data_IF_220564190081
#
_entry.id   IF_220564190081
#
_cell.length_a   1.000
_cell.length_b   1.000
_cell.length_c   1.000
_cell.angle_alpha   90.00
_cell.angle_beta   90.00
_cell.angle_gamma   90.00
#
_symmetry.space_group_name_H-M   'P 1'
#
loop_
_entity.id
_entity.type
_entity.pdbx_description
1 polymer ?
#
# COMPACT_ATOMS: atom_id res chain seq x y z
N UNK A 1 -3.41 -7.95 -27.12
CA UNK A 1 -2.75 -7.44 -25.82
C UNK A 1 -3.49 -8.00 -24.88
N UNK A 2 -4.24 -8.60 -24.58
CA UNK A 2 -5.00 -9.35 -23.70
C UNK A 2 -3.49 -10.46 -23.25
N UNK A 3 -3.60 -11.05 -21.71
CA UNK A 3 -2.15 -11.32 -21.68
C UNK A 3 -0.91 -11.42 -21.48
N UNK A 4 -1.02 -9.79 -21.46
CA UNK A 4 0.37 -8.98 -21.11
C UNK A 4 0.63 -8.70 -20.11
N UNK A 5 1.90 -8.03 -19.32
CA UNK A 5 1.90 -8.19 -17.85
C UNK A 5 3.22 -7.26 -18.39
N UNK A 6 3.00 -6.10 -17.44
CA UNK A 6 3.92 -5.39 -16.55
C UNK A 6 4.59 -5.14 -15.33
N UNK A 7 5.66 -5.13 -15.23
CA UNK A 7 5.81 -4.81 -13.95
C UNK A 7 6.01 -3.11 -13.89
N UNK A 8 5.64 -2.55 -12.87
CA UNK A 8 5.95 -0.65 -12.30
C UNK A 8 6.00 -0.38 -11.08
N UNK A 9 7.46 -0.05 -11.42
CA UNK A 9 8.14 0.45 -10.14
C UNK A 9 7.90 1.90 -9.95
N UNK A 10 7.36 2.30 -8.66
CA UNK A 10 6.80 3.36 -7.90
C UNK A 10 7.80 3.28 -6.99
N UNK A 11 8.43 5.08 -6.71
CA UNK A 11 8.90 5.54 -5.74
C UNK A 11 10.18 4.68 -5.62
N UNK A 12 11.11 4.97 -6.09
CA UNK A 12 12.60 3.89 -6.02
C UNK A 12 13.41 4.41 -4.57
N UNK A 13 12.95 5.31 -3.78
CA UNK A 13 13.35 4.84 -1.81
C UNK A 13 12.86 3.97 -1.68
N UNK A 14 11.51 3.57 -1.82
CA UNK A 14 10.84 2.70 -1.18
C UNK A 14 10.80 0.96 -2.17
N UNK A 15 10.95 0.97 -3.11
CA UNK A 15 10.84 0.43 -4.52
C UNK A 15 9.15 -0.37 -4.51
N UNK A 16 8.28 0.33 -4.53
CA UNK A 16 7.01 -0.56 -4.57
C UNK A 16 7.03 -1.21 -6.01
N UNK A 17 6.76 -2.23 -6.55
CA UNK A 17 6.64 -3.49 -7.45
C UNK A 17 4.82 -3.38 -7.87
N UNK A 18 4.74 -2.44 -8.62
CA UNK A 18 2.85 -3.28 -9.44
C UNK A 18 3.27 -3.85 -10.09
N UNK A 19 2.58 -5.20 -10.11
CA UNK A 19 2.62 -6.16 -11.40
C UNK A 19 0.78 -5.77 -12.28
N UNK A 20 1.17 -5.34 -13.26
CA UNK A 20 -0.25 -4.81 -13.93
C UNK A 20 -0.27 -6.22 -15.31
N UNK A 21 -1.25 -6.43 -15.16
CA UNK A 21 -2.25 -7.43 -16.28
C UNK A 21 -3.07 -6.86 -17.00
N UNK A 22 -3.06 -6.61 -18.52
CA UNK A 22 -4.02 -6.40 -19.60
C UNK A 22 -4.74 -7.79 -19.78
N UNK A 23 -6.13 -7.32 -19.69
CA UNK A 23 -6.91 -7.88 -19.89
C UNK A 23 -8.20 -7.85 -20.69
N UNK A 24 -7.86 -6.79 -21.62
CA UNK A 24 -8.62 -6.81 -22.62
C UNK A 24 -8.25 -5.00 -23.40
N UNK A 25 -9.54 -5.05 -24.04
CA UNK A 25 -9.76 -3.71 -24.55
C UNK A 25 -11.32 -3.26 -23.78
N UNK A 26 -11.54 -2.28 -23.79
CA UNK A 26 -12.89 -1.73 -23.66
C UNK A 26 -13.14 -0.13 -24.11
N UNK A 27 -14.21 -0.06 -24.39
CA UNK A 27 -14.57 1.69 -24.92
C UNK A 27 -14.30 2.64 -24.91
N UNK A 28 -13.71 3.52 -25.15
CA UNK A 28 -13.13 5.03 -24.97
C UNK A 28 -13.88 6.03 -23.59
N UNK A 29 -13.19 6.20 -22.43
CA UNK A 29 -13.97 7.25 -21.56
C UNK A 29 -13.41 8.00 -22.09
N UNK A 30 -14.28 9.30 -21.09
CA UNK A 30 -13.07 10.54 -21.42
C UNK A 30 -12.41 10.79 -19.51
N UNK A 31 -12.56 9.56 -18.83
CA UNK A 31 -11.79 9.79 -17.51
C UNK A 31 -11.23 8.23 -17.51
N UNK A 32 -9.96 8.12 -16.72
CA UNK A 32 -10.11 6.61 -15.83
C UNK A 32 -10.73 6.44 -15.07
N UNK A 33 -11.46 5.15 -15.01
CA UNK A 33 -12.62 4.79 -14.02
C UNK A 33 -12.33 3.64 -13.41
N UNK A 34 -11.93 3.37 -11.86
CA UNK A 34 -11.92 2.17 -11.17
C UNK A 34 -13.05 1.48 -10.98
N UNK A 35 -12.76 -0.06 -11.49
CA UNK A 35 -14.34 -0.51 -11.22
C UNK A 35 -14.48 -1.48 -10.26
N UNK A 36 -13.34 -1.62 -9.43
CA UNK A 36 -13.38 -2.56 -8.38
C UNK A 36 -12.03 -2.41 -7.68
N UNK A 37 -11.41 -2.56 -6.15
CA UNK A 37 -10.18 -2.56 -5.69
C UNK A 37 -10.75 -3.66 -4.43
N UNK A 38 -9.79 -3.79 -3.79
CA UNK A 38 -10.16 -4.66 -2.25
C UNK A 38 -8.45 -4.54 -1.70
N UNK A 39 -8.41 -4.62 -0.37
CA UNK A 39 -7.58 -4.23 0.27
C UNK A 39 -7.10 -2.62 0.30
N UNK A 40 -6.16 -2.22 1.40
CA UNK A 40 -6.02 -0.49 1.45
C UNK A 40 -4.66 -0.45 0.76
N UNK A 41 -4.26 0.88 0.78
CA UNK A 41 -3.20 1.49 0.30
C UNK A 41 -1.94 1.26 1.11
N UNK A 42 -0.88 1.01 1.04
CA UNK A 42 0.32 0.92 1.72
C UNK A 42 0.34 2.85 2.23
N UNK A 43 1.05 2.85 3.24
CA UNK A 43 1.49 4.01 3.98
C UNK A 43 2.73 4.75 2.72
N UNK A 44 2.70 5.65 2.40
CA UNK A 44 3.96 6.56 2.01
C UNK A 44 5.06 6.86 2.41
N UNK A 45 5.95 6.50 1.90
CA UNK A 45 7.60 6.79 2.89
C UNK A 45 7.86 5.76 3.72
N UNK A 46 6.85 4.34 4.46
CA UNK A 46 7.04 3.61 5.24
C UNK A 46 8.06 2.80 5.20
N UNK A 47 9.14 2.67 4.11
CA UNK A 47 10.12 2.21 4.06
C UNK A 47 9.97 0.45 3.16
N UNK A 48 9.41 0.90 2.34
CA UNK A 48 8.84 -0.45 1.26
C UNK A 48 8.23 -1.21 1.95
N UNK A 49 7.96 -2.53 1.23
CA UNK A 49 7.01 -3.82 1.72
C UNK A 49 7.14 -4.13 3.20
N UNK A 50 8.59 -4.12 3.91
CA UNK A 50 9.13 -4.60 5.04
C UNK A 50 8.77 -3.25 6.12
N UNK A 51 8.86 -2.20 5.47
CA UNK A 51 8.60 -1.20 6.53
C UNK A 51 6.58 -1.48 6.97
N UNK A 52 6.59 -1.85 5.80
CA UNK A 52 4.83 -1.83 5.66
C UNK A 52 4.09 -2.74 7.01
N UNK A 53 5.12 -4.06 6.75
CA UNK A 53 4.83 -5.33 7.65
C UNK A 53 5.30 -4.89 9.19
N UNK A 54 6.47 -4.52 9.37
CA UNK A 54 6.63 -3.96 10.30
C UNK A 54 5.54 -2.84 11.47
N UNK A 55 4.69 -1.68 10.63
CA UNK A 55 3.99 -1.05 10.61
C UNK A 55 2.65 -1.92 11.35
N UNK A 56 2.64 -3.10 10.91
CA UNK A 56 1.33 -3.85 11.05
C UNK A 56 1.95 -4.65 12.20
N UNK A 57 2.67 -4.99 12.10
CA UNK A 57 3.29 -5.68 13.22
C UNK A 57 3.06 -5.00 14.93
N UNK A 58 3.89 -4.29 14.26
CA UNK A 58 3.45 -2.69 15.68
C UNK A 58 2.22 -2.55 16.17
N UNK A 59 1.10 -3.20 15.24
CA UNK A 59 -0.02 -2.45 15.77
C UNK A 59 -0.68 -3.99 16.02
N UNK A 60 -0.31 -5.22 15.71
CA UNK A 60 -0.64 -6.67 16.23
C UNK A 60 -0.48 -6.86 17.59
N UNK A 61 0.26 -6.20 18.35
CA UNK A 61 0.90 -6.54 19.55
C UNK A 61 0.41 -5.63 20.91
N UNK A 62 -0.18 -6.30 22.26
CA UNK A 62 -0.84 -5.64 23.00
C UNK A 62 0.14 -4.80 23.79
N UNK A 63 1.86 -5.28 23.58
CA UNK A 63 3.09 -4.50 24.08
C UNK A 63 3.70 -4.11 23.50
N UNK A 64 3.69 -2.89 22.93
CA UNK A 64 4.49 -2.28 21.74
C UNK A 64 5.94 -2.29 22.42
N UNK A 65 7.03 -2.31 21.35
CA UNK A 65 8.38 -1.63 22.08
C UNK A 65 8.44 -0.06 22.04
N UNK A 66 9.37 0.72 22.46
CA UNK A 66 10.11 2.21 22.02
C UNK A 66 9.42 2.28 20.61
N UNK A 67 10.32 1.25 19.88
CA UNK A 67 10.28 1.51 18.30
C UNK A 67 9.48 1.27 17.75
N UNK A 68 8.18 0.46 18.43
CA UNK A 68 6.69 -0.19 17.66
C UNK A 68 6.00 1.01 17.85
N UNK A 69 5.89 2.43 18.95
CA UNK A 69 5.36 3.08 19.43
C UNK A 69 5.47 4.02 18.48
N UNK A 70 7.11 4.42 18.09
CA UNK A 70 7.46 5.38 17.57
C UNK A 70 7.27 5.56 16.06
N UNK A 71 7.28 4.36 15.91
CA UNK A 71 6.57 4.13 14.21
C UNK A 71 5.08 3.87 13.98
N UNK A 72 4.14 3.43 15.25
CA UNK A 72 2.64 3.75 15.26
C UNK A 72 2.22 5.34 15.35
N UNK A 73 2.93 6.48 16.01
CA UNK A 73 2.64 7.73 16.17
C UNK A 73 3.32 7.89 14.77
N UNK A 74 4.32 8.05 13.79
CA UNK A 74 4.69 8.65 12.81
C UNK A 74 3.76 7.99 12.06
N UNK A 75 2.94 6.96 11.61
CA UNK A 75 1.66 6.62 10.61
C UNK A 75 0.73 7.55 11.26
N UNK A 76 0.32 7.68 12.32
CA UNK A 76 -0.54 8.37 12.97
C UNK A 76 -0.61 10.19 12.78
N UNK A 77 0.56 10.32 12.37
CA UNK A 77 0.67 12.29 12.86
C UNK A 77 1.90 12.53 11.40
N UNK A 78 2.43 11.42 10.63
CA UNK A 78 3.13 12.10 9.85
C UNK A 78 3.35 11.25 8.48
N UNK A 79 2.69 10.25 8.53
CA UNK A 79 2.54 9.52 6.96
C UNK A 79 1.13 10.44 6.28
N UNK A 80 1.85 10.82 5.09
CA UNK A 80 0.91 11.72 3.75
C UNK A 80 -0.17 10.78 3.70
N UNK A 81 -0.88 9.74 3.63
CA UNK A 81 -1.57 8.97 3.69
C UNK A 81 -2.03 8.19 4.83
N UNK A 82 -1.52 8.43 5.95
CA UNK A 82 -1.89 7.60 7.05
C UNK A 82 -3.69 7.34 7.73
N UNK A 83 -4.00 6.38 7.33
CA UNK A 83 -5.35 5.75 7.22
C UNK A 83 -5.88 4.64 8.47
N UNK A 84 -6.00 4.70 9.73
CA UNK A 84 -6.27 3.32 10.82
C UNK A 84 -6.72 2.07 10.00
N UNK A 85 -8.18 2.42 9.20
CA UNK A 85 -8.49 1.25 8.11
C UNK A 85 -7.50 0.83 6.98
N UNK A 86 -6.51 1.61 6.79
CA UNK A 86 -4.99 0.75 5.63
C UNK A 86 -4.56 -0.47 6.69
N UNK A 87 -4.63 -0.19 7.78
CA UNK A 87 -3.70 -1.60 9.17
C UNK A 87 -4.76 -2.61 8.82
N UNK A 88 -6.18 -2.25 8.79
CA UNK A 88 -7.06 -3.83 8.38
C UNK A 88 -6.77 -4.19 6.91
N UNK A 89 -5.13 -5.37 7.18
CA UNK A 89 -5.36 -6.17 6.31
C UNK A 89 -6.62 -7.47 6.24
N UNK A 90 -6.30 -8.43 4.89
CA UNK A 90 -7.19 -8.96 3.97
C UNK A 90 -7.92 -9.61 5.66
N UNK A 91 -8.96 -9.93 6.65
CA UNK A 91 -9.05 -10.14 7.83
C UNK A 91 -10.72 -10.59 7.08
#
# INVERSE_FOLDING_TARGET
>A
YAGKQVIYMYDFGDNWEHNLSVEGRADPTDRFVCLSGTGHAVAEDVGSVDGWRELKDAYCTSHPTKEQRERRQWYERTASNGDPEGLAGDR
#
